data_IF_087945633931
#
_entry.id   IF_087945633931
#
_cell.length_a   1.000
_cell.length_b   1.000
_cell.length_c   1.000
_cell.angle_alpha   90.00
_cell.angle_beta   90.00
_cell.angle_gamma   90.00
#
_symmetry.space_group_name_H-M   'P 1'
#
loop_
_entity.id
_entity.type
_entity.pdbx_description
1 polymer ?
#
# COMPACT_ATOMS: atom_id res chain seq x y z
N UNK A 1 -0.15 22.07 -4.69
CA UNK A 1 -0.84 21.78 -3.77
C UNK A 1 -0.41 19.83 -2.96
N UNK A 2 -0.68 19.50 -1.81
CA UNK A 2 -0.09 18.27 -1.83
C UNK A 2 -1.22 17.52 -0.87
N UNK A 3 -1.23 16.28 -1.45
CA UNK A 3 -2.07 15.36 -0.55
C UNK A 3 -1.17 14.69 0.24
N UNK A 4 -1.90 14.29 1.65
CA UNK A 4 -1.03 13.76 2.31
C UNK A 4 -1.42 12.42 2.75
N UNK A 5 -0.97 11.35 2.56
CA UNK A 5 -1.76 9.90 2.93
C UNK A 5 -1.04 9.26 3.62
N UNK A 6 -1.87 9.14 5.10
CA UNK A 6 -1.87 8.80 6.24
C UNK A 6 -1.66 7.25 6.38
N UNK A 7 -0.18 6.48 6.50
CA UNK A 7 -0.64 4.60 6.78
C UNK A 7 -0.11 4.61 8.17
N UNK A 8 -1.32 3.81 8.57
CA UNK A 8 -1.30 3.48 9.87
C UNK A 8 -0.42 2.28 10.84
N UNK A 9 -0.06 1.20 9.43
CA UNK A 9 0.77 -0.15 9.83
C UNK A 9 1.97 -0.24 9.10
N UNK A 10 3.05 -0.72 9.04
CA UNK A 10 3.49 -1.09 8.30
C UNK A 10 4.44 -2.47 8.72
N UNK A 11 5.07 -2.95 7.19
CA UNK A 11 5.20 -3.98 7.53
C UNK A 11 6.67 -4.05 6.91
N UNK A 12 8.00 -4.44 7.30
CA UNK A 12 9.22 -4.13 7.58
C UNK A 12 9.86 -4.91 6.17
N UNK A 13 9.42 -6.56 6.75
CA UNK A 13 9.85 -7.38 5.03
C UNK A 13 9.18 -6.98 3.79
N UNK A 14 8.30 -6.79 4.01
CA UNK A 14 7.64 -6.30 2.15
C UNK A 14 7.90 -4.69 2.05
N UNK A 15 8.51 -3.68 3.43
CA UNK A 15 8.42 -2.34 2.60
C UNK A 15 6.87 -1.74 2.46
N UNK A 16 5.59 -2.49 2.87
CA UNK A 16 4.58 -2.03 3.04
C UNK A 16 3.79 -1.59 3.75
N UNK A 17 2.86 -0.27 3.65
CA UNK A 17 2.07 0.55 4.59
C UNK A 17 0.46 0.36 4.00
N UNK A 18 0.32 -0.11 5.24
CA UNK A 18 -1.58 -0.23 5.30
C UNK A 18 -2.25 1.31 6.10
N UNK A 19 -2.99 1.91 5.30
CA UNK A 19 -4.05 2.93 5.82
C UNK A 19 -5.25 2.69 5.48
N UNK A 20 -5.61 1.35 5.18
CA UNK A 20 -6.91 0.66 5.24
C UNK A 20 -6.89 -0.87 4.84
N UNK A 21 -7.64 -1.87 5.31
CA UNK A 21 -7.34 -2.42 4.08
C UNK A 21 -7.36 -2.82 2.67
N UNK A 22 -7.80 -2.18 1.97
CA UNK A 22 -7.90 -1.84 0.89
C UNK A 22 -6.94 -1.05 0.29
N UNK A 23 -6.61 0.27 1.22
CA UNK A 23 -5.35 0.79 0.47
C UNK A 23 -3.88 0.83 1.35
N UNK A 24 -3.34 -0.23 0.25
CA UNK A 24 -1.81 -0.78 1.02
C UNK A 24 -1.05 0.12 0.17
N UNK A 25 0.05 0.71 0.44
CA UNK A 25 1.01 1.44 -0.21
C UNK A 25 2.38 0.29 -0.10
N UNK A 26 3.50 0.34 -1.22
CA UNK A 26 4.76 0.27 -1.00
C UNK A 26 5.18 1.41 -1.03
N UNK A 27 5.93 1.62 0.06
CA UNK A 27 7.68 1.97 0.47
C UNK A 27 8.68 2.24 0.03
N UNK A 28 9.13 1.97 -1.24
CA UNK A 28 10.26 1.35 -2.01
C UNK A 28 10.42 2.58 -2.71
N UNK A 29 10.94 3.70 -2.33
CA UNK A 29 11.18 4.83 -3.66
C UNK A 29 10.01 6.13 -3.13
N UNK A 30 9.67 5.49 -4.51
CA UNK A 30 8.42 6.50 -4.85
C UNK A 30 7.10 5.26 -4.35
N UNK A 31 6.20 6.28 -3.45
CA UNK A 31 4.88 5.24 -3.06
C UNK A 31 4.41 4.46 -4.17
N UNK A 32 3.84 3.70 -4.03
CA UNK A 32 3.06 3.05 -5.05
C UNK A 32 1.58 2.08 -4.49
N UNK A 33 0.58 2.78 -4.79
CA UNK A 33 -0.31 2.13 -4.69
C UNK A 33 -0.68 0.57 -5.19
N UNK A 34 -1.00 -0.16 -3.76
CA UNK A 34 -1.10 -1.77 -4.86
C UNK A 34 -2.54 -1.63 -4.74
N UNK A 35 -2.64 -2.92 -6.02
CA UNK A 35 -4.25 -3.49 -6.50
C UNK A 35 -4.62 -4.16 -5.04
N UNK A 36 -5.85 -4.36 -5.03
CA UNK A 36 -6.24 -5.16 -3.71
C UNK A 36 -7.67 -5.45 -4.50
N UNK A 37 -7.57 -7.08 -4.51
CA UNK A 37 -8.69 -7.77 -4.71
C UNK A 37 -9.21 -8.90 -3.85
N UNK A 38 -10.38 -9.66 -4.74
CA UNK A 38 -10.58 -10.85 -4.18
C UNK A 38 -10.07 -11.93 -4.68
N UNK A 39 -9.52 -13.23 -4.15
CA UNK A 39 -8.86 -14.43 -5.42
C UNK A 39 -9.32 -15.51 -4.57
N UNK A 40 -10.15 -16.20 -5.02
CA UNK A 40 -10.45 -17.51 -4.66
C UNK A 40 -11.17 -17.39 -2.68
N UNK A 41 -12.02 -16.34 -2.91
CA UNK A 41 -12.33 -16.13 -1.52
C UNK A 41 -11.37 -15.42 -0.18
N UNK A 42 -9.64 -15.32 -0.60
CA UNK A 42 -8.74 -14.75 0.19
C UNK A 42 -8.44 -13.03 -0.81
N UNK A 43 -8.29 -12.34 0.56
CA UNK A 43 -7.75 -10.99 -0.10
C UNK A 43 -6.49 -11.14 -0.23
N UNK A 44 -6.04 -10.41 -1.62
CA UNK A 44 -4.66 -10.47 -2.48
C UNK A 44 -4.53 -8.94 -2.52
N UNK A 45 -3.36 -8.65 -2.53
CA UNK A 45 -3.13 -7.31 -2.99
C UNK A 45 -1.75 -7.50 -3.86
N UNK A 46 -1.18 -7.01 -4.93
CA UNK A 46 -0.83 -7.35 -5.88
C UNK A 46 0.36 -5.55 -6.72
N UNK A 47 1.40 -5.70 -7.14
CA UNK A 47 1.98 -4.35 -7.63
C UNK A 47 1.27 -4.44 -8.86
N UNK A 48 1.07 -2.89 -9.37
CA UNK A 48 0.56 -3.02 -10.98
C UNK A 48 2.11 -2.76 -11.57
N UNK A 49 1.74 -3.98 -12.70
CA UNK A 49 2.59 -4.54 -13.52
C UNK A 49 3.41 -5.73 -12.89
N UNK A 50 2.97 -6.10 -11.86
CA UNK A 50 3.76 -7.56 -11.21
C UNK A 50 2.61 -8.30 -11.31
N UNK A 51 3.00 -9.75 -11.39
CA UNK A 51 2.73 -10.84 -11.48
C UNK A 51 2.32 -11.66 -9.63
N UNK A 52 3.61 -11.08 -8.87
CA UNK A 52 3.53 -11.31 -7.26
C UNK A 52 2.64 -10.73 -6.12
N UNK A 53 1.46 -11.55 -5.73
CA UNK A 53 0.78 -11.78 -5.11
C UNK A 53 0.82 -11.42 -3.67
N UNK A 54 0.25 -10.95 -2.65
CA UNK A 54 0.70 -11.07 -1.31
C UNK A 54 -0.81 -11.14 -1.02
N UNK A 55 -1.13 -12.51 -0.14
CA UNK A 55 -2.34 -12.47 0.85
C UNK A 55 -2.37 -11.56 1.97
N UNK A 56 -3.33 -11.16 2.76
CA UNK A 56 -3.80 -10.52 3.89
C UNK A 56 -3.62 -11.17 4.98
N UNK A 57 -3.44 -12.69 4.43
CA UNK A 57 -2.95 -13.76 5.54
C UNK A 57 -1.54 -13.51 6.30
N UNK A 58 -0.65 -13.26 5.03
CA UNK A 58 0.64 -13.52 5.22
C UNK A 58 1.20 -11.54 5.70
N UNK A 59 0.31 -10.42 4.87
CA UNK A 59 0.65 -9.48 5.28
C UNK A 59 -0.03 -9.19 6.90
N UNK A 60 -0.58 -9.76 7.93
CA UNK A 60 -1.21 -9.12 8.66
C UNK A 60 0.21 -9.79 10.06
N UNK A 61 0.53 -11.02 9.85
CA UNK A 61 1.72 -11.63 10.39
C UNK A 61 3.01 -10.57 10.68
N UNK A 62 3.60 -9.46 10.07
CA UNK A 62 4.47 -8.67 9.61
C UNK A 62 4.13 -7.06 10.40
N UNK A 63 2.49 -6.64 10.16
CA UNK A 63 1.96 -5.47 10.20
C UNK A 63 2.18 -5.48 11.94
N UNK A 64 3.45 -4.11 12.07
CA UNK A 64 3.50 -3.15 13.25
C UNK A 64 2.95 -1.80 13.25
N UNK A 65 2.50 -1.44 13.98
CA UNK A 65 1.47 -0.04 14.28
C UNK A 65 2.35 0.72 14.15
N UNK A 66 2.36 2.09 13.15
CA UNK A 66 3.68 2.75 13.14
C UNK A 66 2.56 3.98 11.96
N UNK A 67 3.06 5.25 12.63
CA UNK A 67 2.29 6.32 11.73
C UNK A 67 3.23 6.98 10.61
N UNK A 68 3.02 6.92 9.39
CA UNK A 68 3.66 7.63 8.36
C UNK A 68 2.73 8.49 7.72
N UNK A 69 3.75 9.66 7.59
CA UNK A 69 2.40 10.37 6.86
C UNK A 69 3.55 10.52 5.40
N UNK A 70 2.86 10.25 4.17
CA UNK A 70 3.51 10.53 3.16
C UNK A 70 3.33 11.66 2.50
N UNK A 71 3.81 12.55 1.56
CA UNK A 71 3.45 13.55 1.09
C UNK A 71 3.69 13.47 -0.36
N UNK A 72 2.43 13.58 -1.40
CA UNK A 72 2.59 13.49 -2.89
C UNK A 72 2.35 14.76 -3.17
N UNK A 73 3.24 15.62 -4.62
CA UNK A 73 2.71 16.53 -5.04
C UNK A 73 1.44 16.26 -6.11
N UNK A 74 0.80 17.47 -5.83
CA UNK A 74 -0.53 16.73 -6.81
C UNK A 74 -0.22 17.08 -8.26
N UNK A 75 0.01 16.08 -9.09
CA UNK A 75 0.57 16.77 -10.42
C UNK A 75 -0.88 16.88 -11.06
N UNK A 76 -1.46 18.31 -11.13
CA UNK A 76 -2.73 18.69 -11.77
C UNK A 76 -2.37 18.41 -13.25
N UNK A 77 -2.83 17.78 -14.56
CA UNK A 77 -2.89 17.74 -15.74
C UNK A 77 -3.15 19.01 -16.03
N UNK A 78 -2.10 19.81 -17.36
CA UNK A 78 -2.86 21.03 -17.45
C UNK A 78 -3.90 20.37 -18.60
N UNK A 79 -5.07 21.26 -18.32
CA UNK A 79 -6.57 21.51 -18.99
C UNK A 79 -6.01 22.00 -20.79
#
# INVERSE_FOLDING_TARGET
MFENITIKYFHPDFKLGVQDIRNVWLLVGKPVKLYTGLHRGNLVFWLPGSGKRISYKTLKKGLIKKTIIIRQPLELLPF
#
